data_IF_344210434832
#
_entry.id   IF_344210434832
#
_cell.length_a   1.000
_cell.length_b   1.000
_cell.length_c   1.000
_cell.angle_alpha   90.00
_cell.angle_beta   90.00
_cell.angle_gamma   90.00
#
_symmetry.space_group_name_H-M   'P 1'
#
loop_
_entity.id
_entity.type
_entity.pdbx_description
1 polymer ?
#
# COMPACT_ATOMS: atom_id res chain seq x y z
N UNK A 1 10.73 13.43 59.09
CA UNK A 1 10.02 12.00 60.40
C UNK A 1 9.37 11.37 59.82
N UNK A 2 9.15 9.98 59.50
CA UNK A 2 8.30 9.08 59.46
C UNK A 2 7.24 9.32 58.21
N UNK A 3 6.64 7.78 57.69
CA UNK A 3 7.59 7.04 57.25
C UNK A 3 7.17 5.99 56.27
N UNK A 4 7.21 5.14 55.84
CA UNK A 4 7.45 4.23 54.25
C UNK A 4 6.91 3.49 54.64
N UNK A 5 5.78 2.74 54.09
CA UNK A 5 5.94 0.86 53.77
C UNK A 5 5.48 1.16 52.37
N UNK A 6 5.24 -0.20 51.97
CA UNK A 6 6.55 -1.45 51.83
C UNK A 6 5.99 -1.83 50.44
N UNK A 7 7.32 -3.20 49.91
CA UNK A 7 7.33 -3.87 48.69
C UNK A 7 6.03 -4.92 49.12
N UNK A 8 5.50 -5.25 47.96
CA UNK A 8 4.55 -6.35 48.27
C UNK A 8 5.32 -7.55 47.21
N UNK A 9 5.84 -8.89 47.95
CA UNK A 9 6.55 -9.94 47.16
C UNK A 9 5.79 -10.89 47.21
N UNK A 10 5.76 -12.01 45.79
CA UNK A 10 6.01 -13.13 45.56
C UNK A 10 4.54 -13.81 45.70
N UNK A 11 4.37 -15.15 44.80
CA UNK A 11 3.47 -15.52 45.01
C UNK A 11 2.66 -15.72 43.35
N UNK A 12 2.56 -16.65 42.69
CA UNK A 12 2.98 -18.45 42.70
C UNK A 12 3.26 -18.70 41.43
N UNK A 13 4.45 -19.92 41.33
CA UNK A 13 4.31 -20.57 40.19
C UNK A 13 2.91 -21.27 39.90
N UNK A 14 3.03 -21.38 38.13
CA UNK A 14 1.63 -22.33 37.89
C UNK A 14 2.22 -23.01 36.26
N UNK A 15 2.99 -24.12 36.62
CA UNK A 15 3.08 -25.26 35.61
C UNK A 15 3.04 -26.46 35.62
N UNK A 16 2.06 -26.90 34.82
CA UNK A 16 1.48 -28.35 34.87
C UNK A 16 1.44 -28.30 33.59
N UNK A 17 1.72 -28.92 32.53
CA UNK A 17 2.59 -30.89 32.54
C UNK A 17 1.18 -31.83 32.71
N UNK A 18 1.04 -32.10 31.64
CA UNK A 18 0.55 -33.48 30.73
C UNK A 18 -1.40 -33.31 30.71
N UNK A 19 -1.28 -34.29 29.79
CA UNK A 19 -1.41 -35.24 29.37
C UNK A 19 -1.52 -35.72 27.76
N UNK A 20 -0.75 -37.14 27.65
CA UNK A 20 -1.04 -37.87 26.13
C UNK A 20 -2.77 -38.38 25.80
N UNK A 21 -2.54 -38.41 24.49
CA UNK A 21 -4.11 -39.50 23.54
C UNK A 21 -3.47 -40.03 22.34
N UNK A 22 -2.50 -40.87 22.53
CA UNK A 22 -3.14 -42.12 21.54
C UNK A 22 -4.35 -41.81 20.67
N UNK A 23 -4.07 -42.23 19.32
CA UNK A 23 -3.83 -43.18 18.47
C UNK A 23 -4.99 -44.13 18.02
N UNK A 24 -5.18 -44.10 17.06
CA UNK A 24 -6.35 -44.78 16.50
C UNK A 24 -6.58 -44.99 14.73
N UNK A 25 -7.20 -45.50 13.88
CA UNK A 25 -6.34 -45.94 12.69
C UNK A 25 -7.39 -46.37 11.25
N UNK A 26 -6.80 -46.48 10.31
CA UNK A 26 -7.74 -47.04 8.85
C UNK A 26 -8.16 -45.58 7.90
N UNK A 27 -7.96 -45.27 7.00
CA UNK A 27 -7.60 -46.17 5.67
C UNK A 27 -8.82 -46.28 4.83
N UNK A 28 -8.85 -45.90 3.27
CA UNK A 28 -9.02 -46.71 2.26
C UNK A 28 -9.34 -45.46 1.50
N UNK A 29 -8.44 -45.20 0.51
CA UNK A 29 -8.51 -45.95 -0.95
C UNK A 29 -9.52 -45.74 -1.94
N UNK A 30 -9.36 -45.17 -3.25
CA UNK A 30 -9.91 -45.13 -4.66
C UNK A 30 -9.65 -44.06 -5.37
N UNK A 31 -8.41 -43.50 -6.06
CA UNK A 31 -8.20 -44.15 -7.44
C UNK A 31 -8.49 -44.15 -8.62
N UNK A 32 -7.57 -43.49 -9.65
CA UNK A 32 -8.09 -43.64 -10.77
C UNK A 32 -8.45 -41.88 -11.72
N UNK A 33 -8.05 -41.38 -12.32
CA UNK A 33 -7.21 -42.21 -13.67
C UNK A 33 -6.43 -41.04 -14.76
N UNK A 34 -5.40 -42.14 -14.92
CA UNK A 34 -4.24 -40.90 -16.08
C UNK A 34 -5.03 -40.39 -17.52
N UNK A 35 -4.49 -39.39 -17.95
CA UNK A 35 -4.05 -39.11 -19.03
C UNK A 35 -2.68 -38.67 -19.60
N UNK A 36 -1.57 -39.68 -19.55
CA UNK A 36 -0.56 -38.93 -20.57
C UNK A 36 -0.44 -38.76 -21.96
N UNK A 37 0.02 -38.03 -22.48
CA UNK A 37 -0.04 -37.72 -23.98
C UNK A 37 1.64 -37.28 -24.34
N UNK A 38 2.07 -38.23 -24.78
CA UNK A 38 3.65 -38.75 -25.58
C UNK A 38 3.78 -39.19 -26.82
N UNK A 39 4.28 -37.98 -26.99
CA UNK A 39 5.45 -38.94 -28.62
C UNK A 39 4.23 -38.67 -29.67
N UNK A 40 4.45 -39.11 -31.15
CA UNK A 40 5.24 -38.84 -32.06
C UNK A 40 4.71 -38.38 -33.69
N UNK A 41 6.06 -37.88 -34.92
CA UNK A 41 7.40 -37.95 -35.02
C UNK A 41 8.11 -36.70 -35.94
N UNK A 42 9.10 -37.43 -35.99
CA UNK A 42 10.12 -36.48 -36.86
C UNK A 42 9.58 -37.13 -38.54
N UNK A 43 9.81 -36.70 -39.87
CA UNK A 43 11.16 -35.76 -40.42
C UNK A 43 10.64 -35.61 -41.88
N UNK A 44 11.19 -34.93 -42.77
CA UNK A 44 12.74 -34.31 -43.16
C UNK A 44 13.01 -32.99 -43.80
N UNK A 45 13.99 -32.56 -43.70
CA UNK A 45 14.59 -31.37 -44.30
C UNK A 45 14.69 -30.86 -45.11
N UNK A 46 14.16 -29.36 -45.60
CA UNK A 46 14.82 -28.58 -46.54
C UNK A 46 15.54 -27.44 -46.47
N UNK A 47 16.43 -27.02 -47.16
CA UNK A 47 17.22 -26.11 -47.22
C UNK A 47 17.45 -24.46 -47.73
N UNK A 48 17.80 -23.50 -46.94
CA UNK A 48 17.93 -22.22 -47.08
C UNK A 48 16.42 -21.44 -46.43
N UNK A 49 16.49 -20.54 -46.02
CA UNK A 49 17.81 -19.14 -45.92
C UNK A 49 17.86 -18.36 -44.97
N UNK A 50 18.75 -18.11 -43.96
CA UNK A 50 19.08 -17.34 -43.30
C UNK A 50 18.68 -15.72 -43.40
N UNK A 51 18.01 -15.57 -42.22
CA UNK A 51 17.84 -14.32 -41.73
C UNK A 51 18.01 -13.71 -40.47
N UNK A 52 18.79 -13.02 -40.12
CA UNK A 52 19.01 -12.81 -38.81
C UNK A 52 17.63 -11.99 -38.36
N UNK A 53 17.15 -12.43 -37.10
CA UNK A 53 16.37 -11.90 -36.15
C UNK A 53 16.34 -11.72 -34.78
N UNK A 54 17.05 -10.46 -34.56
CA UNK A 54 17.70 -10.65 -33.22
C UNK A 54 15.90 -10.61 -32.59
N UNK A 55 15.77 -11.96 -31.62
CA UNK A 55 15.09 -11.66 -30.46
C UNK A 55 15.42 -11.24 -29.07
N UNK A 56 15.61 -10.03 -29.56
CA UNK A 56 15.62 -9.08 -27.96
C UNK A 56 14.53 -9.34 -27.12
N UNK A 57 14.51 -10.19 -25.70
CA UNK A 57 13.75 -10.42 -24.75
C UNK A 57 13.58 -9.13 -24.24
N UNK A 58 12.61 -8.13 -24.85
CA UNK A 58 12.07 -7.15 -23.87
C UNK A 58 11.71 -7.81 -22.63
N UNK A 59 12.30 -7.27 -21.55
CA UNK A 59 11.73 -7.21 -20.17
C UNK A 59 10.59 -6.41 -19.86
N UNK A 60 8.85 -7.50 -19.34
CA UNK A 60 8.34 -7.23 -19.39
C UNK A 60 7.86 -6.11 -18.19
N UNK A 61 8.48 -5.02 -18.06
CA UNK A 61 8.20 -3.74 -17.55
C UNK A 61 6.85 -3.71 -17.33
N UNK A 62 6.19 -4.32 -16.01
CA UNK A 62 4.92 -3.62 -16.06
C UNK A 62 4.80 -2.03 -16.42
N UNK A 63 4.17 -1.94 -17.38
CA UNK A 63 4.23 -0.35 -17.57
C UNK A 63 2.70 0.46 -17.16
N UNK A 64 2.68 0.37 -15.68
CA UNK A 64 1.84 1.33 -14.90
C UNK A 64 1.43 2.68 -15.78
N UNK A 65 0.08 2.27 -17.08
CA UNK A 65 -0.58 3.01 -17.60
C UNK A 65 -0.54 4.40 -17.07
N UNK A 66 0.14 5.73 -18.04
CA UNK A 66 0.21 6.95 -17.77
C UNK A 66 -1.37 7.25 -17.06
N UNK A 67 -1.78 7.57 -15.73
CA UNK A 67 -3.02 7.53 -15.13
C UNK A 67 -3.47 8.98 -16.04
N UNK A 68 -4.47 8.93 -16.82
CA UNK A 68 -5.11 10.59 -16.84
C UNK A 68 -5.41 11.00 -15.94
N UNK A 69 -5.17 12.61 -16.61
CA UNK A 69 -5.89 13.36 -15.38
C UNK A 69 -6.93 13.42 -14.62
N UNK A 70 -7.12 14.12 -13.44
CA UNK A 70 -8.58 13.69 -12.67
C UNK A 70 -8.35 15.05 -12.02
N UNK A 71 -9.59 16.13 -12.05
CA UNK A 71 -9.73 17.37 -11.35
C UNK A 71 -10.00 16.84 -9.85
N UNK A 72 -9.69 17.79 -8.96
CA UNK A 72 -10.00 16.94 -7.14
C UNK A 72 -10.31 18.60 -6.70
N UNK A 73 -11.15 18.57 -5.58
CA UNK A 73 -11.80 19.39 -4.89
C UNK A 73 -11.10 19.76 -3.41
N UNK A 74 -10.38 20.12 -2.61
CA UNK A 74 -9.46 20.63 -1.98
C UNK A 74 -10.18 20.47 -0.73
N UNK A 75 -10.17 20.23 0.58
CA UNK A 75 -11.20 21.02 1.80
C UNK A 75 -10.74 22.65 1.75
N UNK A 76 -10.10 23.35 1.47
CA UNK A 76 -9.71 25.05 1.20
C UNK A 76 -10.81 25.18 -0.20
N UNK A 77 -11.35 24.47 -0.65
CA UNK A 77 -11.78 25.65 -2.24
C UNK A 77 -11.49 25.68 -3.62
N UNK A 78 -10.05 25.34 -3.50
CA UNK A 78 -9.17 24.90 -4.41
C UNK A 78 -9.25 23.92 -5.26
N UNK A 79 -9.53 23.74 -6.52
CA UNK A 79 -9.41 22.99 -7.41
C UNK A 79 -7.40 22.32 -7.79
N UNK A 80 -7.37 21.20 -7.61
CA UNK A 80 -6.14 20.23 -8.12
C UNK A 80 -6.48 19.80 -8.97
N UNK A 81 -5.12 19.60 -10.43
CA UNK A 81 -5.30 18.09 -11.02
C UNK A 81 -4.25 17.38 -10.73
N UNK A 82 -4.42 16.06 -10.35
CA UNK A 82 -3.59 14.95 -10.55
C UNK A 82 -3.35 13.57 -11.91
N UNK A 83 -1.91 13.95 -12.36
CA UNK A 83 -0.75 14.60 -11.54
C UNK A 83 -0.23 15.58 -11.41
N UNK A 84 0.44 16.48 -10.55
CA UNK A 84 0.40 17.62 -10.21
C UNK A 84 1.90 18.24 -11.17
N UNK A 85 2.46 17.43 -11.90
CA UNK A 85 3.78 18.08 -12.21
C UNK A 85 4.94 17.24 -11.00
N UNK A 86 4.53 17.19 -10.14
CA UNK A 86 5.61 17.13 -8.90
C UNK A 86 5.67 15.60 -8.21
N UNK A 87 6.64 14.80 -7.74
CA UNK A 87 6.16 13.78 -7.05
C UNK A 87 5.93 14.02 -6.05
N UNK A 88 4.48 13.11 -5.74
CA UNK A 88 2.88 13.49 -5.01
C UNK A 88 2.95 11.97 -3.98
N UNK A 89 2.46 11.82 -2.80
CA UNK A 89 2.27 11.31 -1.93
C UNK A 89 0.18 11.26 -1.89
N UNK A 90 -0.17 10.04 -2.45
CA UNK A 90 -1.86 9.91 -2.12
C UNK A 90 -2.06 8.82 -1.05
N UNK A 91 -2.55 9.47 0.32
CA UNK A 91 -2.66 8.82 1.45
C UNK A 91 -4.20 8.69 1.40
N UNK A 92 -4.63 7.42 1.46
CA UNK A 92 -6.63 7.13 1.59
C UNK A 92 -6.91 6.68 2.33
N UNK A 93 -7.62 7.64 3.26
CA UNK A 93 -8.08 7.22 4.81
C UNK A 93 -9.42 7.60 4.80
N UNK A 94 -10.06 7.34 6.27
CA UNK A 94 -11.64 8.12 6.66
C UNK A 94 -10.63 8.76 8.12
N UNK A 95 -11.41 9.93 8.72
CA UNK A 95 -11.52 10.59 9.91
C UNK A 95 -11.73 9.45 11.06
N UNK A 96 -12.70 8.66 10.81
CA UNK A 96 -13.50 7.18 11.83
C UNK A 96 -12.27 6.46 11.83
N UNK A 97 -11.24 6.30 10.95
CA UNK A 97 -10.21 5.58 10.81
C UNK A 97 -9.37 5.18 12.66
N UNK A 98 -9.12 4.58 13.19
CA UNK A 98 -8.32 4.85 13.90
C UNK A 98 -6.55 4.24 14.04
N UNK A 99 -6.06 3.47 13.04
CA UNK A 99 -4.93 3.53 12.77
C UNK A 99 -4.63 4.93 11.87
N UNK A 100 -5.46 5.67 10.87
CA UNK A 100 -4.83 6.08 10.39
C UNK A 100 -4.46 7.47 10.73
N UNK A 101 -4.51 8.38 11.90
CA UNK A 101 -3.61 9.31 12.70
C UNK A 101 -2.44 9.01 12.81
N UNK A 102 -2.12 7.60 12.78
CA UNK A 102 -0.55 7.07 12.90
C UNK A 102 -0.03 7.37 11.22
N UNK A 103 -0.70 7.00 10.02
CA UNK A 103 -0.27 6.61 8.92
C UNK A 103 -0.01 8.37 8.19
N UNK A 104 -1.13 9.02 8.55
CA UNK A 104 -1.62 10.00 8.19
C UNK A 104 0.00 11.21 9.12
N UNK A 105 0.90 10.75 10.29
CA UNK A 105 1.87 11.35 10.76
C UNK A 105 3.13 11.02 10.61
N UNK A 106 3.34 9.57 9.55
CA UNK A 106 3.90 9.43 8.66
C UNK A 106 4.32 9.55 7.48
N UNK A 107 3.27 9.72 6.67
CA UNK A 107 2.74 10.77 5.65
C UNK A 107 3.61 12.13 5.91
N UNK A 108 3.23 13.00 6.95
CA UNK A 108 3.63 13.79 6.84
C UNK A 108 5.17 14.20 7.38
N UNK A 109 5.77 12.88 8.20
CA UNK A 109 6.88 12.95 8.25
C UNK A 109 7.96 12.76 7.51
N UNK A 110 7.26 11.64 6.13
CA UNK A 110 8.02 11.36 5.27
C UNK A 110 8.12 12.85 4.03
N UNK A 111 7.08 13.44 3.76
CA UNK A 111 7.29 14.34 3.19
C UNK A 111 8.01 15.36 3.84
N UNK A 112 8.28 15.69 4.91
CA UNK A 112 9.34 16.82 5.51
C UNK A 112 10.73 16.41 5.79
N UNK A 113 11.17 14.70 5.02
CA UNK A 113 12.09 14.32 5.23
C UNK A 113 12.53 14.40 3.41
N UNK A 114 11.90 14.58 2.71
CA UNK A 114 11.92 14.47 1.12
C UNK A 114 12.37 15.71 0.66
N UNK A 115 12.79 15.47 -0.50
CA UNK A 115 13.76 17.10 -1.56
C UNK A 115 12.44 17.90 -1.68
N UNK A 116 13.12 19.39 -1.78
CA UNK A 116 11.97 20.11 -1.87
C UNK A 116 11.16 20.60 -3.51
N UNK A 117 9.94 20.67 -3.01
CA UNK A 117 8.80 20.10 -4.97
C UNK A 117 7.80 19.17 -4.14
N UNK A 118 8.54 18.07 -3.70
CA UNK A 118 7.45 16.80 -2.99
C UNK A 118 6.31 17.28 -2.32
N UNK A 119 4.82 16.60 -2.79
CA UNK A 119 3.72 16.91 -2.43
C UNK A 119 3.16 15.99 -1.64
N UNK A 120 2.08 15.91 -0.90
CA UNK A 120 1.46 15.29 -0.25
C UNK A 120 -0.31 15.70 0.09
N UNK A 121 -1.15 14.61 -0.08
CA UNK A 121 -2.53 14.47 -0.03
C UNK A 121 -3.36 13.37 0.54
N UNK A 122 -4.13 13.97 1.64
CA UNK A 122 -4.81 12.70 2.25
C UNK A 122 -6.44 13.04 2.02
N UNK A 123 -6.54 11.56 1.11
CA UNK A 123 -7.98 11.66 0.79
C UNK A 123 -8.95 10.99 1.30
N UNK A 124 -9.71 11.34 1.43
CA UNK A 124 -10.74 11.07 2.65
C UNK A 124 -11.85 10.06 1.31
N UNK A 125 -12.64 9.23 2.03
CA UNK A 125 -12.98 7.86 1.30
C UNK A 125 -14.37 8.45 1.27
N UNK A 126 -15.10 8.67 2.81
CA UNK A 126 -16.21 8.77 2.92
C UNK A 126 -17.15 10.06 2.71
N UNK A 127 -17.49 10.08 1.56
CA UNK A 127 -17.97 11.80 1.05
C UNK A 127 -19.08 11.63 2.40
N UNK A 128 -19.81 11.09 3.61
CA UNK A 128 -20.53 11.62 4.23
C UNK A 128 -20.40 12.04 5.38
N UNK A 129 -19.08 11.85 5.61
CA UNK A 129 -18.13 12.20 6.75
C UNK A 129 -18.20 13.61 7.17
N UNK A 130 -18.55 14.15 8.45
CA UNK A 130 -18.74 15.49 8.96
C UNK A 130 -17.10 16.33 8.86
N UNK A 131 -17.67 17.64 8.43
CA UNK A 131 -16.19 18.82 8.54
C UNK A 131 -15.80 18.58 9.17
N UNK A 132 -16.25 18.37 10.66
CA UNK A 132 -16.14 18.72 11.61
C UNK A 132 -15.39 17.45 11.65
N UNK A 133 -15.39 16.20 11.68
CA UNK A 133 -14.69 15.02 12.04
C UNK A 133 -13.13 14.86 11.12
N UNK A 134 -13.16 15.75 10.45
CA UNK A 134 -11.98 15.60 9.30
C UNK A 134 -11.20 17.09 10.01
N UNK A 135 -11.67 18.00 10.45
CA UNK A 135 -10.94 19.38 11.00
C UNK A 135 -10.47 19.02 12.56
N UNK A 136 -11.20 17.88 13.24
CA UNK A 136 -10.57 17.17 14.50
C UNK A 136 -9.29 16.06 14.18
N UNK A 137 -9.50 15.59 13.31
CA UNK A 137 -8.60 14.79 12.59
C UNK A 137 -7.14 15.44 12.11
N UNK A 138 -7.68 16.31 11.33
CA UNK A 138 -6.48 17.58 10.90
C UNK A 138 -5.47 17.77 12.37
N UNK A 139 -6.53 18.41 13.11
CA UNK A 139 -5.91 18.85 14.47
C UNK A 139 -5.24 17.48 15.69
N UNK A 140 -5.52 16.45 15.24
CA UNK A 140 -5.22 15.60 16.00
C UNK A 140 -3.57 14.91 15.66
N UNK A 141 -3.62 15.56 13.72
CA UNK A 141 -1.64 14.93 13.49
C UNK A 141 -1.47 15.95 13.43
N UNK A 142 -1.45 17.05 14.11
CA UNK A 142 -0.69 18.19 14.43
C UNK A 142 -0.89 19.41 13.39
N UNK A 143 -1.95 19.22 12.70
CA UNK A 143 -1.88 20.40 11.13
C UNK A 143 -0.70 20.29 10.61
N UNK A 144 -0.31 19.61 10.03
CA UNK A 144 1.13 19.48 8.58
C UNK A 144 0.74 20.11 7.37
N UNK A 145 1.84 20.58 7.13
CA UNK A 145 0.84 20.73 5.42
C UNK A 145 0.73 19.90 4.55
N UNK A 146 -0.16 19.04 4.79
CA UNK A 146 -1.13 18.38 4.05
C UNK A 146 -1.70 18.72 2.97
N UNK A 147 -2.60 18.52 1.47
CA UNK A 147 -3.24 18.78 0.98
C UNK A 147 -4.72 17.89 1.88
N UNK A 148 -5.42 18.55 2.08
CA UNK A 148 -6.46 17.35 1.96
C UNK A 148 -7.85 17.37 0.78
N UNK A 149 -8.04 16.21 0.39
CA UNK A 149 -9.33 16.28 -0.08
C UNK A 149 -10.33 15.63 -0.29
N UNK A 150 -11.68 15.18 -0.26
CA UNK A 150 -13.04 14.57 -0.42
C UNK A 150 -12.74 13.72 -1.37
N UNK A 151 -13.14 12.23 -1.40
CA UNK A 151 -13.17 11.67 -2.92
C UNK A 151 -14.85 11.31 -2.89
N UNK A 152 -15.27 11.64 -4.18
CA UNK A 152 -16.49 11.51 -4.89
C UNK A 152 -16.55 10.05 -5.42
N UNK A 153 -15.44 9.11 -4.85
CA UNK A 153 -15.20 8.22 -5.63
C UNK A 153 -14.52 7.84 -6.77
N UNK A 154 -14.14 8.88 -7.25
CA UNK A 154 -12.97 8.84 -8.68
C UNK A 154 -11.96 8.09 -8.27
N UNK A 155 -11.39 8.74 -7.20
CA UNK A 155 -10.08 8.35 -6.57
C UNK A 155 -9.50 7.21 -6.27
N UNK A 156 -10.95 6.31 -5.56
CA UNK A 156 -10.61 5.05 -4.88
C UNK A 156 -11.23 4.22 -5.97
N UNK A 157 -11.29 4.35 -7.52
CA UNK A 157 -11.70 3.61 -8.49
C UNK A 157 -10.29 3.87 -9.49
N UNK A 158 -10.04 4.87 -9.15
CA UNK A 158 -8.81 5.03 -10.44
C UNK A 158 -7.54 4.35 -9.92
N UNK A 159 -7.30 4.20 -8.24
CA UNK A 159 -6.02 4.17 -7.52
C UNK A 159 -6.77 2.35 -7.26
N UNK A 160 -7.24 1.94 -7.52
CA UNK A 160 -7.85 0.95 -7.03
C UNK A 160 -7.67 0.61 -5.51
N UNK A 161 -8.42 2.06 -4.50
CA UNK A 161 -8.35 1.46 -3.33
C UNK A 161 -9.01 0.83 -3.05
N UNK A 162 -8.43 -0.26 -2.00
CA UNK A 162 -8.91 -1.71 -1.32
C UNK A 162 -8.93 -1.73 0.16
N UNK A 163 -7.82 -1.02 0.84
CA UNK A 163 -7.25 -0.98 2.32
C UNK A 163 -7.22 0.95 2.46
N UNK A 164 -7.94 1.41 4.01
CA UNK A 164 -7.45 2.40 4.83
C UNK A 164 -6.33 2.05 4.74
N UNK A 165 -5.63 3.26 4.91
CA UNK A 165 -3.76 3.60 4.95
C UNK A 165 -3.23 3.05 3.92
N UNK A 166 -3.72 3.13 3.31
CA UNK A 166 -3.18 3.07 1.42
C UNK A 166 -2.49 4.03 1.28
N UNK A 167 -0.92 3.82 1.08
CA UNK A 167 -0.41 4.99 0.40
C UNK A 167 0.01 4.63 -0.92
N UNK A 168 0.30 5.92 -2.01
CA UNK A 168 0.61 5.85 -3.75
C UNK A 168 1.38 6.62 -3.35
N UNK A 169 2.35 6.50 -3.79
CA UNK A 169 3.41 7.99 -4.47
C UNK A 169 3.81 7.41 -5.86
N UNK A 170 3.22 8.72 -6.35
CA UNK A 170 3.47 9.07 -8.08
C UNK A 170 4.41 9.53 -8.46
N UNK A 171 5.23 9.62 -9.79
CA UNK A 171 5.97 10.65 -10.04
C UNK A 171 5.56 11.79 -10.70
N UNK A 172 6.31 12.66 -10.85
CA UNK A 172 5.38 14.08 -12.00
C UNK A 172 4.74 13.87 -12.98
N UNK A 173 5.00 12.62 -13.29
CA UNK A 173 4.38 12.25 -14.85
C UNK A 173 3.09 11.41 -14.42
N UNK A 174 2.70 11.45 -13.18
CA UNK A 174 1.39 10.47 -12.78
C UNK A 174 1.59 8.86 -12.85
N UNK A 175 3.21 8.44 -13.17
CA UNK A 175 3.37 6.86 -12.59
C UNK A 175 3.37 6.47 -11.20
N UNK A 176 3.04 6.00 -11.20
CA UNK A 176 3.15 5.23 -9.61
C UNK A 176 4.34 4.38 -9.59
N UNK A 177 5.30 4.95 -8.58
CA UNK A 177 6.54 4.23 -7.87
C UNK A 177 6.67 3.73 -6.88
N UNK A 178 5.27 3.81 -6.25
CA UNK A 178 5.50 3.30 -4.76
C UNK A 178 3.82 2.61 -3.97
N UNK A 179 3.69 1.87 -4.15
CA UNK A 179 2.48 1.16 -3.23
C UNK A 179 2.61 0.30 -1.64
N UNK A 180 1.68 1.07 -0.34
CA UNK A 180 1.70 -0.16 0.39
C UNK A 180 0.94 0.72 1.62
N UNK A 181 -0.07 -0.07 2.61
CA UNK A 181 -0.63 0.00 3.40
C UNK A 181 0.30 0.31 4.95
N UNK A 182 -0.48 1.53 5.77
CA UNK A 182 0.60 2.14 6.75
C UNK A 182 2.06 2.12 6.44
N UNK A 183 2.65 2.52 5.71
CA UNK A 183 4.27 2.46 5.19
C UNK A 183 4.59 3.59 6.36
N UNK A 184 5.81 3.01 6.87
CA UNK A 184 6.65 4.20 7.73
C UNK A 184 7.10 5.88 6.83
N UNK A 185 7.50 6.38 7.73
CA UNK A 185 7.96 8.00 6.90
C UNK A 185 9.46 7.19 6.25
N UNK A 186 9.95 6.39 6.55
CA UNK A 186 11.07 6.17 5.61
C UNK A 186 10.75 5.78 4.43
N UNK A 187 10.36 4.67 4.52
CA UNK A 187 9.87 3.85 3.32
C UNK A 187 9.12 5.34 2.14
N UNK A 188 7.85 6.28 3.02
CA UNK A 188 7.39 7.63 2.00
C UNK A 188 8.48 8.46 1.67
N UNK A 189 9.80 8.55 2.24
CA UNK A 189 10.81 9.71 2.14
C UNK A 189 11.58 9.13 0.91
N UNK A 190 11.85 7.07 0.82
CA UNK A 190 12.48 7.24 -0.17
C UNK A 190 11.79 6.99 -1.76
N UNK A 191 10.37 6.62 -1.39
CA UNK A 191 9.63 6.40 -2.75
C UNK A 191 9.38 8.03 -3.38
N UNK A 192 9.34 9.08 -2.30
CA UNK A 192 9.34 10.74 -3.10
C UNK A 192 10.68 10.78 -3.73
N UNK A 193 12.03 10.48 -3.12
CA UNK A 193 13.03 10.64 -3.48
C UNK A 193 13.26 9.73 -4.92
N UNK A 194 13.02 8.58 -4.89
CA UNK A 194 12.64 7.58 -6.27
C UNK A 194 11.56 8.28 -7.65
N UNK A 195 10.32 8.88 -6.88
CA UNK A 195 9.50 9.72 -7.72
C UNK A 195 9.92 10.96 -8.19
N UNK A 196 11.06 11.56 -7.93
CA UNK A 196 12.19 12.87 -8.29
C UNK A 196 13.14 12.54 -9.21
N UNK A 197 13.60 11.21 -9.40
CA UNK A 197 14.77 10.95 -10.15
C UNK A 197 14.43 11.14 -11.35
#
# INVERSE_FOLDING_TARGET
>A
MKTSPAPGTAGRTGSLRRATGLAGPAAILLAGLLLAGCGAPSTPAGPATAGPSSGASAPASSGAAAAGSVQVQTLGGASLTIPTGHPTVLYFFTASCGSCVAGAKAVAAGLAKAAPGAQAMAVDLDPGEPTETLTAFMSSIGNPPLTFTRDDGTLLKKFNVDALGLTVVLNGAGKEVYRGVDPSADQIAQALAAAGS
#
